data_IF_553849426817
#
_entry.id   IF_553849426817
#
_cell.length_a   1.000
_cell.length_b   1.000
_cell.length_c   1.000
_cell.angle_alpha   90.00
_cell.angle_beta   90.00
_cell.angle_gamma   90.00
#
_symmetry.space_group_name_H-M   'P 1'
#
loop_
_entity.id
_entity.type
_entity.pdbx_description
1 polymer ?
#
# COMPACT_ATOMS: atom_id res chain seq x y z
N UNK A 1 -57.71 -21.11 -15.15
CA UNK A 1 -57.96 -20.46 -13.86
C UNK A 1 -57.69 -21.75 -13.10
N UNK A 2 -56.40 -22.59 -13.86
CA UNK A 2 -55.69 -23.43 -12.63
C UNK A 2 -54.36 -24.12 -13.38
N UNK A 3 -53.34 -22.47 -13.56
CA UNK A 3 -52.04 -22.40 -14.55
C UNK A 3 -51.35 -21.76 -13.51
N UNK A 4 -52.11 -20.49 -12.73
CA UNK A 4 -51.15 -20.02 -12.20
C UNK A 4 -50.56 -19.80 -10.54
N UNK A 5 -51.31 -20.71 -9.99
CA UNK A 5 -50.61 -21.08 -8.96
C UNK A 5 -49.39 -22.27 -8.39
N UNK A 6 -48.56 -22.26 -9.33
CA UNK A 6 -47.14 -22.92 -8.92
C UNK A 6 -45.97 -22.54 -8.79
N UNK A 7 -45.92 -21.14 -9.50
CA UNK A 7 -44.91 -20.25 -9.45
C UNK A 7 -44.22 -19.34 -8.43
N UNK A 8 -44.72 -19.87 -6.85
CA UNK A 8 -43.88 -19.57 -5.89
C UNK A 8 -42.70 -20.18 -5.56
N UNK A 9 -41.60 -20.18 -6.25
CA UNK A 9 -40.13 -20.33 -5.74
C UNK A 9 -40.17 -19.24 -4.75
N UNK A 10 -40.10 -20.34 -3.57
CA UNK A 10 -39.67 -19.62 -2.37
C UNK A 10 -37.97 -19.34 -2.92
N UNK A 11 -37.33 -18.22 -3.12
CA UNK A 11 -35.97 -18.17 -2.73
C UNK A 11 -35.82 -17.72 -1.21
N UNK A 12 -35.66 -18.64 -0.84
CA UNK A 12 -34.34 -19.14 0.20
C UNK A 12 -33.69 -17.90 0.59
N UNK A 13 -34.46 -17.17 1.98
CA UNK A 13 -33.54 -15.89 1.93
C UNK A 13 -32.17 -16.44 2.84
N UNK A 14 -30.95 -15.79 2.43
CA UNK A 14 -30.06 -16.81 3.01
C UNK A 14 -29.81 -16.21 4.81
N UNK A 15 -29.87 -17.64 5.22
CA UNK A 15 -29.95 -17.94 6.78
C UNK A 15 -29.28 -16.01 7.36
N UNK A 16 -29.79 -15.56 8.08
CA UNK A 16 -29.39 -14.64 8.95
C UNK A 16 -28.04 -14.89 9.64
N UNK A 17 -26.94 -14.48 9.47
CA UNK A 17 -25.81 -15.11 10.36
C UNK A 17 -26.27 -14.67 12.06
N UNK A 18 -26.31 -16.04 12.72
CA UNK A 18 -27.02 -15.91 14.12
C UNK A 18 -25.77 -14.94 14.33
N UNK A 19 -26.01 -14.69 16.09
CA UNK A 19 -25.47 -13.22 16.60
C UNK A 19 -24.22 -13.91 16.76
N UNK A 20 -23.28 -15.73 17.09
CA UNK A 20 -22.36 -16.08 16.95
C UNK A 20 -21.51 -15.87 15.81
N UNK A 21 -22.21 -16.08 14.86
CA UNK A 21 -21.46 -15.70 13.44
C UNK A 21 -20.93 -14.27 13.59
N UNK A 22 -22.04 -13.22 13.61
CA UNK A 22 -22.02 -11.97 13.40
C UNK A 22 -20.87 -11.59 14.74
N UNK A 23 -20.60 -11.60 15.87
CA UNK A 23 -19.63 -11.75 16.57
C UNK A 23 -18.10 -11.66 16.25
N UNK A 24 -18.64 -13.39 15.38
CA UNK A 24 -16.92 -13.69 15.07
C UNK A 24 -16.46 -12.74 13.96
N UNK A 25 -17.26 -12.22 13.07
CA UNK A 25 -16.86 -11.51 11.82
C UNK A 25 -16.44 -10.31 12.05
N UNK A 26 -17.06 -9.53 13.24
CA UNK A 26 -16.62 -8.37 13.96
C UNK A 26 -15.47 -8.79 14.90
N UNK A 27 -14.95 -10.09 15.39
CA UNK A 27 -13.82 -10.47 16.04
C UNK A 27 -12.77 -10.17 15.47
N UNK A 28 -12.52 -11.00 14.10
CA UNK A 28 -11.94 -11.14 12.96
C UNK A 28 -11.58 -10.16 12.14
N UNK A 29 -12.45 -8.90 11.76
CA UNK A 29 -12.15 -7.75 11.19
C UNK A 29 -11.13 -6.55 12.47
N UNK A 30 -11.53 -6.36 13.85
CA UNK A 30 -10.75 -5.56 14.82
C UNK A 30 -9.57 -6.56 14.67
N UNK A 31 -9.45 -7.50 14.85
CA UNK A 31 -8.12 -8.63 15.37
C UNK A 31 -7.09 -7.91 13.50
N UNK A 32 -7.62 -8.11 12.73
CA UNK A 32 -6.49 -8.20 11.77
C UNK A 32 -6.62 -6.62 11.48
N UNK A 33 -7.45 -5.63 11.33
CA UNK A 33 -7.56 -4.34 11.58
C UNK A 33 -6.53 -4.00 12.10
N UNK A 34 -6.11 -4.26 13.68
CA UNK A 34 -5.10 -3.85 14.59
C UNK A 34 -3.61 -4.34 14.20
N UNK A 35 -3.83 -5.76 13.45
CA UNK A 35 -2.59 -6.41 12.92
C UNK A 35 -1.66 -5.04 12.36
N UNK A 36 -2.88 -4.89 11.27
CA UNK A 36 -2.49 -4.00 9.87
C UNK A 36 -2.13 -2.31 10.64
N UNK A 37 -2.74 -1.98 11.43
CA UNK A 37 -2.30 -0.90 12.13
C UNK A 37 -0.40 -1.04 12.78
N UNK A 38 -0.63 -1.89 13.76
CA UNK A 38 0.47 -1.76 14.90
C UNK A 38 1.40 -2.03 13.28
N UNK A 39 1.36 -3.14 12.59
CA UNK A 39 2.87 -3.75 11.63
C UNK A 39 2.39 -2.09 10.72
N UNK A 40 1.63 -1.55 10.44
CA UNK A 40 1.84 -0.36 9.99
C UNK A 40 2.42 0.69 10.08
N UNK A 41 2.27 1.29 11.03
CA UNK A 41 3.25 1.88 12.03
C UNK A 41 4.75 1.69 12.27
N UNK A 42 5.07 0.43 12.68
CA UNK A 42 6.24 0.33 12.85
C UNK A 42 6.87 0.24 11.61
N UNK A 43 6.14 -0.48 9.70
CA UNK A 43 7.02 -0.32 8.65
C UNK A 43 7.15 1.09 8.45
N UNK A 44 6.05 2.26 8.48
CA UNK A 44 6.52 3.15 8.00
C UNK A 44 6.90 3.92 8.98
N UNK A 45 7.11 3.65 10.11
CA UNK A 45 7.73 4.36 11.15
C UNK A 45 9.54 4.53 10.66
N UNK A 46 9.27 3.12 10.77
CA UNK A 46 11.31 2.92 10.29
C UNK A 46 11.46 2.97 8.97
N UNK A 47 10.86 3.10 7.93
CA UNK A 47 10.92 3.68 6.61
C UNK A 47 11.24 5.18 6.60
N UNK A 48 10.63 5.43 7.84
CA UNK A 48 10.98 7.02 7.58
C UNK A 48 12.76 7.70 8.87
N UNK A 49 12.64 6.58 9.63
CA UNK A 49 14.03 6.69 10.45
C UNK A 49 15.25 6.31 9.56
N UNK A 50 15.01 5.34 8.81
CA UNK A 50 16.31 5.07 7.77
C UNK A 50 16.28 5.77 6.68
N UNK A 51 15.25 6.70 6.38
CA UNK A 51 16.07 8.02 5.32
C UNK A 51 15.57 8.72 5.64
N UNK A 52 15.35 9.61 6.75
CA UNK A 52 15.39 10.74 7.35
C UNK A 52 16.31 11.02 8.14
N UNK A 53 16.23 10.00 9.26
CA UNK A 53 17.09 10.15 10.20
C UNK A 53 18.67 9.60 9.52
N UNK A 54 17.98 7.76 9.80
CA UNK A 54 19.46 7.24 9.90
C UNK A 54 20.88 7.33 8.32
N UNK A 55 20.16 7.74 7.51
CA UNK A 55 20.80 8.17 6.17
C UNK A 55 21.84 9.07 6.27
N UNK A 56 21.28 10.00 6.55
CA UNK A 56 21.98 11.54 6.99
C UNK A 56 22.87 11.27 8.03
N UNK A 57 22.81 10.71 9.26
CA UNK A 57 23.42 10.03 10.32
C UNK A 57 24.39 9.41 9.93
N UNK A 58 24.43 8.27 9.26
CA UNK A 58 25.30 7.61 8.64
C UNK A 58 26.22 8.23 7.57
N UNK A 59 25.95 9.29 6.89
CA UNK A 59 26.99 9.86 6.18
C UNK A 59 28.31 10.95 6.50
N UNK A 60 27.62 11.18 8.47
CA UNK A 60 28.50 11.50 9.16
C UNK A 60 29.56 10.81 10.12
N UNK A 61 29.45 9.55 9.98
CA UNK A 61 30.29 8.84 10.28
C UNK A 61 31.36 8.20 9.68
N UNK A 62 32.44 8.19 10.00
CA UNK A 62 34.39 7.66 9.40
C UNK A 62 33.83 6.22 9.27
N UNK A 63 35.02 5.55 8.41
CA UNK A 63 35.04 4.58 7.84
C UNK A 63 35.44 3.17 9.11
N UNK A 64 36.07 3.36 10.33
CA UNK A 64 35.97 2.40 11.35
C UNK A 64 34.92 2.51 12.40
N UNK A 65 33.99 3.70 12.50
CA UNK A 65 32.88 3.49 13.62
C UNK A 65 31.55 3.20 12.53
N UNK A 66 31.65 3.21 10.86
CA UNK A 66 30.68 2.43 10.39
C UNK A 66 31.06 1.01 10.27
N UNK A 67 32.14 0.40 10.59
CA UNK A 67 32.03 -0.79 11.05
C UNK A 67 31.62 -1.68 12.03
N UNK A 68 31.31 -0.59 13.10
CA UNK A 68 30.63 -1.72 14.66
C UNK A 68 29.30 -0.83 14.51
N UNK A 69 28.90 0.82 13.66
CA UNK A 69 27.19 1.07 14.43
C UNK A 69 26.69 -0.01 13.09
N UNK A 70 26.74 -0.16 12.37
CA UNK A 70 25.98 -0.22 10.99
C UNK A 70 25.88 -1.85 11.06
N UNK A 71 26.57 -3.05 11.39
CA UNK A 71 26.06 -4.04 11.72
C UNK A 71 25.62 -4.73 12.98
N UNK A 72 25.50 -3.33 13.78
CA UNK A 72 24.73 -3.56 15.21
C UNK A 72 23.28 -2.83 14.89
N UNK A 73 23.45 -1.76 14.43
CA UNK A 73 21.74 -0.82 13.98
C UNK A 73 21.15 -1.44 12.98
N UNK A 74 22.08 -2.04 11.89
CA UNK A 74 20.51 -2.15 10.46
C UNK A 74 20.14 -3.37 10.96
N UNK A 75 20.71 -4.57 10.53
CA UNK A 75 19.74 -5.80 10.84
C UNK A 75 19.24 -5.66 11.79
N UNK A 76 19.12 -5.11 12.74
CA UNK A 76 18.24 -5.33 13.92
C UNK A 76 16.64 -4.29 13.58
N UNK A 77 16.90 -3.09 13.33
CA UNK A 77 15.91 -2.33 12.36
C UNK A 77 15.28 -2.99 11.30
N UNK A 78 15.96 -3.79 10.20
CA UNK A 78 15.82 -4.32 8.78
C UNK A 78 14.90 -5.36 9.63
N UNK A 79 15.03 -5.81 10.53
CA UNK A 79 14.23 -6.99 10.71
C UNK A 79 13.02 -6.57 11.13
N UNK A 80 12.90 -5.81 12.08
CA UNK A 80 11.27 -5.30 12.43
C UNK A 80 10.85 -4.46 10.74
N UNK A 81 11.60 -4.20 9.86
CA UNK A 81 10.98 -3.27 8.67
C UNK A 81 10.42 -4.22 8.22
N UNK A 82 11.23 -5.14 7.49
CA UNK A 82 10.67 -6.13 7.12
C UNK A 82 9.10 -7.16 6.95
N UNK A 83 9.28 -7.32 8.29
CA UNK A 83 8.19 -8.13 9.04
C UNK A 83 7.25 -7.18 8.97
N UNK A 84 7.29 -5.72 9.78
CA UNK A 84 5.90 -5.15 9.40
C UNK A 84 5.62 -4.80 8.45
N UNK A 85 6.39 -4.74 7.53
CA UNK A 85 6.30 -5.12 5.55
C UNK A 85 5.13 -5.77 5.57
N UNK A 86 5.68 -7.17 6.09
CA UNK A 86 5.31 -8.48 5.10
C UNK A 86 3.59 -8.64 6.11
N UNK A 87 3.86 -7.84 7.69
CA UNK A 87 2.29 -8.18 7.92
C UNK A 87 1.17 -7.13 7.84
N UNK A 88 1.75 -5.89 7.63
CA UNK A 88 0.94 -5.07 6.93
C UNK A 88 0.38 -5.58 5.54
N UNK A 89 1.47 -5.93 4.76
CA UNK A 89 0.30 -6.17 3.32
C UNK A 89 -0.30 -7.55 3.20
N UNK A 90 -0.19 -8.78 4.28
CA UNK A 90 -0.78 -9.94 4.50
C UNK A 90 -2.27 -9.79 5.26
N UNK A 91 -2.01 -9.12 6.23
CA UNK A 91 -3.17 -8.31 7.06
C UNK A 91 -4.15 -7.26 5.85
N UNK A 92 -3.76 -6.48 5.30
CA UNK A 92 -4.26 -5.74 4.35
C UNK A 92 -5.08 -6.21 2.99
N UNK A 93 -4.03 -7.57 2.36
CA UNK A 93 -4.59 -8.15 1.78
C UNK A 93 -5.88 -9.40 2.21
N UNK A 94 -5.87 -9.72 3.33
CA UNK A 94 -6.96 -10.28 4.19
C UNK A 94 -8.15 -9.85 4.24
N UNK A 95 -7.99 -8.27 4.68
CA UNK A 95 -8.99 -6.98 5.16
C UNK A 95 -9.52 -7.03 3.92
N UNK A 96 -8.71 -6.36 2.78
CA UNK A 96 -9.20 -6.14 1.16
C UNK A 96 -10.56 -7.71 1.29
N UNK A 97 -10.02 -8.92 1.30
CA UNK A 97 -10.90 -10.09 0.90
C UNK A 97 -11.93 -10.01 1.64
N UNK A 98 -11.79 -9.90 2.94
CA UNK A 98 -12.73 -9.78 4.06
C UNK A 98 -13.99 -8.89 4.33
N UNK A 99 -13.55 -7.42 4.10
CA UNK A 99 -14.52 -6.64 3.80
C UNK A 99 -15.03 -6.25 2.52
N UNK A 100 -14.65 -6.33 1.52
CA UNK A 100 -14.52 -5.65 0.52
C UNK A 100 -15.31 -6.99 -0.60
N UNK A 101 -14.74 -8.42 -0.41
CA UNK A 101 -15.57 -9.29 -1.15
C UNK A 101 -15.53 -11.20 -0.56
N UNK A 102 -15.57 -11.14 0.47
CA UNK A 102 -16.21 -12.12 1.33
C UNK A 102 -17.31 -12.04 2.27
N UNK A 103 -18.07 -10.56 2.93
CA UNK A 103 -18.94 -10.34 4.26
C UNK A 103 -20.07 -10.10 3.56
N UNK A 104 -21.30 -11.52 3.36
CA UNK A 104 -22.83 -12.33 3.23
C UNK A 104 -23.05 -10.62 2.46
N UNK A 105 -23.32 -10.59 0.97
CA UNK A 105 -23.37 -9.63 0.39
C UNK A 105 -22.02 -9.46 -0.84
N UNK A 106 -21.28 -10.13 -0.59
CA UNK A 106 -20.19 -10.29 -0.86
C UNK A 106 -19.42 -10.58 -2.56
N UNK A 107 -20.21 -9.74 -3.28
CA UNK A 107 -20.32 -9.28 -4.51
C UNK A 107 -20.73 -7.51 -4.70
N UNK A 108 -21.31 -7.33 -3.50
CA UNK A 108 -22.01 -5.92 -4.07
C UNK A 108 -22.11 -5.23 -2.17
N UNK A 109 -21.09 -4.79 -1.58
CA UNK A 109 -21.44 -3.94 -0.87
C UNK A 109 -21.75 -3.07 -1.02
N UNK A 110 -22.84 -2.41 -0.63
CA UNK A 110 -23.47 -0.43 -1.25
C UNK A 110 -22.84 0.03 -0.82
N UNK A 111 -21.09 -0.34 -0.12
CA UNK A 111 -20.28 1.19 0.21
C UNK A 111 -19.16 0.72 -0.64
N UNK A 112 -19.44 -0.19 -1.97
CA UNK A 112 -17.69 -0.80 -2.72
C UNK A 112 -17.82 0.51 -4.16
N UNK A 113 -19.56 0.44 -4.65
CA UNK A 113 -20.06 0.13 -6.11
C UNK A 113 -20.99 1.71 -5.63
N UNK A 114 -20.98 3.09 -6.30
CA UNK A 114 -22.11 4.36 -6.46
C UNK A 114 -23.00 3.89 -6.72
N UNK A 115 -23.39 2.91 -7.37
CA UNK A 115 -24.63 2.27 -7.67
C UNK A 115 -24.83 0.92 -7.81
N UNK A 116 -25.09 0.71 -5.98
CA UNK A 116 -25.29 -0.89 -6.31
C UNK A 116 -26.52 -1.42 -6.32
N UNK A 117 -27.26 -0.84 -6.46
CA UNK A 117 -28.77 -1.26 -7.07
C UNK A 117 -28.52 -1.58 -8.35
N UNK A 118 -27.81 -1.58 -9.19
CA UNK A 118 -27.96 -1.79 -10.37
C UNK A 118 -26.67 -2.65 -11.22
N UNK A 119 -25.67 -2.69 -10.25
CA UNK A 119 -24.23 -3.14 -10.10
C UNK A 119 -24.36 -4.83 -9.79
N UNK A 120 -25.57 -4.59 -9.57
CA UNK A 120 -25.79 -6.36 -8.85
C UNK A 120 -26.30 -7.59 -9.73
N UNK A 121 -27.06 -6.80 -10.68
CA UNK A 121 -28.34 -7.88 -11.56
C UNK A 121 -27.61 -8.49 -12.55
N UNK A 122 -26.38 -7.99 -13.05
CA UNK A 122 -25.54 -8.01 -14.40
C UNK A 122 -23.76 -9.33 -14.60
N UNK A 123 -23.83 -9.38 -12.71
CA UNK A 123 -22.12 -10.17 -12.70
C UNK A 123 -21.08 -9.45 -13.13
N UNK A 124 -21.28 -8.04 -13.99
CA UNK A 124 -19.91 -7.27 -13.82
C UNK A 124 -18.82 -6.88 -12.88
N UNK A 125 -19.77 -6.64 -11.66
CA UNK A 125 -19.27 -6.09 -10.61
C UNK A 125 -18.57 -7.22 -10.21
N UNK A 126 -18.73 -8.61 -10.05
CA UNK A 126 -17.47 -9.13 -9.00
C UNK A 126 -16.36 -9.55 -10.56
N UNK A 127 -16.41 -9.81 -11.55
CA UNK A 127 -15.42 -9.61 -12.87
C UNK A 127 -14.61 -8.49 -12.99
N UNK A 128 -14.92 -7.37 -12.22
CA UNK A 128 -14.61 -5.93 -12.31
C UNK A 128 -13.73 -5.76 -10.93
N UNK A 129 -14.27 -6.32 -9.61
CA UNK A 129 -13.65 -5.96 -8.48
C UNK A 129 -12.23 -7.00 -8.58
N UNK A 130 -12.34 -8.34 -9.37
CA UNK A 130 -11.41 -9.24 -9.22
C UNK A 130 -10.14 -8.85 -10.35
N UNK A 131 -10.43 -7.68 -11.43
CA UNK A 131 -9.47 -6.86 -12.49
C UNK A 131 -9.29 -6.15 -11.72
N UNK A 132 -9.67 -5.26 -10.52
CA UNK A 132 -8.73 -4.36 -9.92
C UNK A 132 -8.20 -4.62 -8.88
N UNK A 133 -8.81 -6.23 -8.07
CA UNK A 133 -7.75 -6.86 -7.09
C UNK A 133 -6.56 -7.08 -7.83
N UNK A 134 -6.87 -7.62 -9.24
CA UNK A 134 -5.70 -8.00 -9.66
C UNK A 134 -4.79 -7.37 -10.26
N UNK A 135 -4.99 -6.33 -11.02
CA UNK A 135 -4.06 -5.14 -11.28
C UNK A 135 -3.30 -5.02 -9.93
N UNK A 136 -3.83 -4.64 -8.50
CA UNK A 136 -3.07 -4.23 -7.62
C UNK A 136 -1.77 -5.30 -6.85
N UNK A 137 -1.83 -6.59 -7.50
CA UNK A 137 -0.92 -7.30 -7.37
C UNK A 137 -0.03 -7.60 -8.41
N UNK A 138 -0.54 -7.40 -9.79
CA UNK A 138 0.36 -8.03 -11.14
C UNK A 138 1.05 -6.61 -11.51
N UNK A 139 0.75 -5.46 -11.12
CA UNK A 139 1.41 -4.06 -11.72
C UNK A 139 3.02 -4.16 -11.08
N UNK A 140 3.27 -4.91 -9.87
CA UNK A 140 4.69 -4.45 -9.79
C UNK A 140 5.86 -4.97 -10.36
N UNK A 141 5.51 -6.06 -11.53
CA UNK A 141 6.72 -5.70 -12.65
C UNK A 141 6.54 -5.04 -13.27
N UNK A 142 5.40 -4.17 -13.63
CA UNK A 142 5.34 -2.69 -14.68
C UNK A 142 6.11 -1.59 -13.68
N UNK A 143 5.89 -1.78 -12.58
CA UNK A 143 6.45 -0.27 -11.59
C UNK A 143 8.13 -0.74 -11.62
N UNK A 144 8.29 -1.66 -10.95
CA UNK A 144 9.76 -2.35 -11.45
C UNK A 144 10.51 -2.03 -12.35
N UNK A 145 9.95 -2.26 -13.73
CA UNK A 145 10.72 -1.99 -15.27
C UNK A 145 10.69 -0.28 -15.15
N UNK A 146 9.74 0.07 -14.72
CA UNK A 146 9.52 1.84 -14.59
C UNK A 146 10.67 2.44 -14.34
N UNK A 147 10.81 2.27 -12.65
CA UNK A 147 11.74 2.45 -12.08
C UNK A 147 13.47 2.22 -12.12
N UNK A 148 13.39 0.74 -12.87
CA UNK A 148 14.75 0.66 -14.15
C UNK A 148 15.18 1.39 -15.07
N UNK A 149 14.31 1.19 -15.75
CA UNK A 149 14.28 2.57 -16.55
C UNK A 149 14.68 3.78 -16.88
N UNK A 150 14.17 4.29 -15.68
CA UNK A 150 13.95 5.79 -15.37
C UNK A 150 14.94 6.02 -14.14
N UNK A 151 15.84 4.93 -13.57
CA UNK A 151 16.82 4.97 -12.68
C UNK A 151 17.67 5.96 -12.77
N UNK A 152 17.99 6.89 -13.42
CA UNK A 152 18.80 7.86 -13.82
C UNK A 152 17.85 9.11 -13.23
N UNK A 153 16.76 9.54 -13.35
CA UNK A 153 15.88 10.42 -12.80
C UNK A 153 15.12 9.82 -11.68
N UNK A 154 15.47 9.91 -10.64
CA UNK A 154 14.59 9.66 -9.68
C UNK A 154 12.95 10.35 -9.46
N UNK A 155 12.92 11.64 -9.79
CA UNK A 155 11.65 12.28 -9.99
C UNK A 155 10.72 11.46 -10.96
N UNK A 156 11.87 11.34 -12.49
CA UNK A 156 10.57 11.07 -13.40
C UNK A 156 10.19 9.49 -13.53
N UNK A 157 10.73 8.81 -12.61
CA UNK A 157 10.48 7.18 -12.00
C UNK A 157 8.93 7.10 -11.23
N UNK A 158 8.93 8.58 -10.47
CA UNK A 158 8.20 8.52 -9.58
C UNK A 158 7.42 9.26 -10.18
N UNK A 159 7.08 10.21 -10.95
CA UNK A 159 6.09 10.82 -11.74
C UNK A 159 5.43 9.96 -12.89
N UNK A 160 6.22 9.22 -13.23
CA UNK A 160 5.24 8.14 -14.21
C UNK A 160 4.74 7.35 -13.38
N UNK A 161 5.15 6.78 -12.58
CA UNK A 161 4.72 5.67 -12.00
C UNK A 161 3.35 6.72 -10.84
N UNK A 162 3.20 7.45 -10.60
CA UNK A 162 1.98 8.30 -10.20
C UNK A 162 0.70 8.26 -11.42
N UNK A 163 1.55 8.90 -12.41
CA UNK A 163 0.49 8.57 -13.74
C UNK A 163 -0.77 7.27 -13.77
N UNK A 164 0.43 6.29 -13.94
CA UNK A 164 0.16 4.85 -13.83
C UNK A 164 -1.21 4.60 -12.54
N UNK A 165 -0.96 5.43 -11.41
CA UNK A 165 -1.49 5.09 -9.97
C UNK A 165 -3.06 5.77 -10.84
N UNK A 166 -2.60 7.36 -11.19
CA UNK A 166 -3.78 8.07 -11.07
C UNK A 166 -4.54 7.20 -12.72
N UNK A 167 -4.11 6.79 -13.65
CA UNK A 167 -5.20 5.89 -14.63
C UNK A 167 -5.21 4.87 -14.05
N UNK A 168 -5.10 4.22 -12.86
CA UNK A 168 -5.76 2.61 -12.56
C UNK A 168 -7.08 3.44 -11.54
N UNK A 169 -6.84 4.37 -10.63
CA UNK A 169 -8.24 5.67 -10.18
C UNK A 169 -8.85 5.56 -11.58
N UNK A 170 -8.43 6.82 -12.52
CA UNK A 170 -9.32 6.94 -13.58
C UNK A 170 -10.22 5.88 -13.81
N UNK A 171 -9.62 4.55 -14.56
CA UNK A 171 -9.90 3.04 -14.71
C UNK A 171 -11.58 2.64 -13.70
N UNK A 172 -11.36 2.73 -12.48
CA UNK A 172 -11.97 2.45 -11.22
C UNK A 172 -12.80 3.32 -11.06
N UNK A 173 -12.61 4.78 -11.32
CA UNK A 173 -14.26 5.76 -10.78
C UNK A 173 -14.63 5.64 -12.21
N UNK A 174 -14.22 5.77 -13.49
CA UNK A 174 -14.88 5.93 -14.87
C UNK A 174 -15.97 5.03 -15.23
N UNK A 175 -14.71 4.02 -15.29
CA UNK A 175 -15.01 2.58 -15.79
C UNK A 175 -15.59 1.56 -15.29
N UNK A 176 -15.54 1.26 -14.26
CA UNK A 176 -15.69 0.63 -12.89
C UNK A 176 -17.27 1.20 -11.96
N UNK A 177 -16.86 2.59 -12.18
CA UNK A 177 -18.04 3.36 -11.21
C UNK A 177 -18.06 2.70 -9.55
N UNK A 178 -16.82 2.43 -9.33
CA UNK A 178 -16.41 2.30 -7.85
C UNK A 178 -16.22 3.54 -7.11
N UNK A 179 -16.91 3.17 -5.28
CA UNK A 179 -17.21 4.38 -4.67
C UNK A 179 -15.85 5.05 -4.54
N UNK A 180 -15.62 6.31 -4.18
CA UNK A 180 -14.78 7.34 -3.40
C UNK A 180 -13.66 6.61 -2.66
N UNK A 181 -14.18 5.76 -1.88
CA UNK A 181 -13.64 4.59 -0.82
C UNK A 181 -13.06 3.74 -0.91
N UNK A 182 -13.52 2.91 -2.38
CA UNK A 182 -13.20 1.47 -3.04
C UNK A 182 -11.77 1.65 -3.47
N UNK A 183 -11.51 3.35 -4.37
CA UNK A 183 -10.65 4.01 -5.09
C UNK A 183 -9.54 4.18 -4.28
N UNK A 184 -9.90 5.17 -3.09
CA UNK A 184 -8.61 5.55 -2.40
C UNK A 184 -7.75 4.26 -1.50
N UNK A 185 -9.11 3.13 -1.40
CA UNK A 185 -8.20 2.05 -0.58
C UNK A 185 -7.57 1.31 -1.70
N UNK A 186 -8.21 1.18 -3.02
CA UNK A 186 -7.68 0.59 -3.96
C UNK A 186 -6.05 0.99 -4.60
N UNK A 187 -5.82 2.31 -4.36
CA UNK A 187 -4.84 3.07 -4.78
C UNK A 187 -3.93 2.80 -3.70
N UNK A 188 -4.58 3.35 -2.62
CA UNK A 188 -3.12 2.86 -1.33
C UNK A 188 -3.03 1.43 -1.10
N UNK A 189 -3.64 0.31 -1.57
CA UNK A 189 -2.65 -1.21 -1.48
C UNK A 189 -2.07 -1.31 -2.92
N UNK A 190 -2.55 -0.75 -3.52
CA UNK A 190 -1.28 -0.59 -4.90
C UNK A 190 0.03 -0.08 -4.47
N UNK A 191 0.39 1.05 -3.82
CA UNK A 191 1.42 1.64 -3.10
C UNK A 191 1.95 0.62 -2.24
N UNK A 192 0.83 0.30 -1.45
CA UNK A 192 1.26 -0.51 -0.20
C UNK A 192 2.08 -2.21 -0.58
N UNK A 193 1.54 -2.44 -1.92
CA UNK A 193 2.03 -3.76 -2.56
C UNK A 193 3.17 -3.83 -3.30
N UNK A 194 3.52 -2.36 -3.85
CA UNK A 194 4.64 -1.86 -4.65
C UNK A 194 6.08 -2.14 -3.56
N UNK A 195 5.38 -0.94 -2.15
CA UNK A 195 6.24 -1.10 -1.58
C UNK A 195 6.64 -2.23 -0.58
N UNK A 196 5.47 -3.35 -0.59
CA UNK A 196 6.10 -4.54 0.38
C UNK A 196 7.14 -5.49 -0.26
N UNK A 197 6.64 -5.27 -1.67
CA UNK A 197 7.63 -5.60 -2.86
C UNK A 197 9.19 -5.54 -3.02
N UNK A 198 8.90 -3.83 -2.58
CA UNK A 198 10.46 -3.22 -2.72
C UNK A 198 11.18 -4.14 -1.59
N UNK A 199 10.87 -3.90 -0.61
CA UNK A 199 11.06 -4.19 0.60
C UNK A 199 11.62 -5.75 0.44
N UNK A 200 10.81 -6.65 -0.02
CA UNK A 200 11.59 -8.30 0.31
C UNK A 200 12.16 -8.51 -1.05
N UNK A 201 11.94 -7.21 -2.06
CA UNK A 201 13.03 -8.35 -3.21
C UNK A 201 13.90 -7.34 -3.80
N UNK A 202 14.18 -6.09 -3.32
CA UNK A 202 14.81 -5.23 -3.94
C UNK A 202 16.04 -4.51 -2.58
N UNK A 203 14.99 -4.10 -1.48
CA UNK A 203 16.15 -3.28 -0.39
C UNK A 203 16.45 -4.84 0.18
N UNK A 204 15.68 -5.64 0.86
CA UNK A 204 16.56 -6.85 2.17
C UNK A 204 17.70 -7.50 1.76
N UNK A 205 17.43 -8.10 0.01
CA UNK A 205 18.45 -8.86 -0.51
C UNK A 205 19.84 -7.73 -0.64
N UNK A 206 19.76 -6.75 -1.07
CA UNK A 206 20.79 -5.97 -1.17
C UNK A 206 21.66 -5.08 0.18
N UNK A 207 20.43 -5.31 1.21
CA UNK A 207 21.30 -4.54 2.48
C UNK A 207 21.66 -5.76 2.97
N UNK A 208 21.71 -7.01 3.23
CA UNK A 208 22.03 -8.23 3.19
C UNK A 208 23.53 -7.78 3.21
N UNK A 209 23.97 -7.96 1.51
CA UNK A 209 25.29 -8.07 0.92
C UNK A 209 26.11 -6.62 1.42
N UNK A 210 25.13 -5.18 1.23
CA UNK A 210 25.88 -3.88 1.77
C UNK A 210 26.16 -4.58 3.64
N UNK A 211 25.44 -4.75 3.88
CA UNK A 211 25.97 -4.84 5.90
C UNK A 211 27.15 -6.23 5.94
N UNK A 212 26.86 -6.89 5.39
CA UNK A 212 28.06 -8.21 4.99
C UNK A 212 29.41 -7.56 4.50
N UNK A 213 29.19 -6.60 3.56
CA UNK A 213 30.51 -6.16 3.29
C UNK A 213 31.64 -4.97 3.99
N UNK A 214 30.27 -4.43 4.81
CA UNK A 214 30.63 -3.32 5.85
C UNK A 214 31.73 -4.05 6.94
N UNK A 215 30.88 -5.41 7.59
CA UNK A 215 31.47 -6.03 8.54
C UNK A 215 32.56 -6.91 8.42
N UNK A 216 32.62 -7.16 7.08
CA UNK A 216 34.34 -7.68 6.46
C UNK A 216 35.02 -6.36 6.52
N UNK A 217 34.94 -5.62 6.62
CA UNK A 217 35.80 -4.56 6.27
C UNK A 217 35.82 -3.88 4.77
N UNK A 218 35.27 -4.24 3.99
CA UNK A 218 35.18 -3.87 2.55
C UNK A 218 34.28 -2.79 2.06
N UNK A 219 34.86 -2.03 1.14
CA UNK A 219 33.43 -1.17 0.60
C UNK A 219 32.40 -2.15 -0.10
N UNK A 220 31.48 -1.88 -0.10
CA UNK A 220 29.63 -2.05 -0.24
C UNK A 220 30.32 -1.58 -1.65
N UNK A 221 29.31 -2.65 -2.63
CA UNK A 221 28.80 -2.51 -4.24
C UNK A 221 28.16 -1.16 -4.17
N UNK A 222 28.38 -0.29 -5.11
CA UNK A 222 28.34 0.99 -5.11
C UNK A 222 26.69 0.44 -6.03
N UNK A 223 26.35 -0.70 -6.82
CA UNK A 223 25.11 -0.65 -7.31
C UNK A 223 24.45 -1.47 -6.64
N UNK A 224 24.56 -2.36 -5.45
CA UNK A 224 23.85 -2.56 -4.24
C UNK A 224 22.76 -1.19 -3.42
N UNK A 225 24.01 -0.23 -3.12
CA UNK A 225 24.10 0.96 -2.50
C UNK A 225 22.88 1.50 -3.08
N UNK A 226 23.21 1.69 -4.20
CA UNK A 226 22.27 2.60 -5.13
C UNK A 226 20.94 1.86 -5.18
N UNK A 227 20.50 0.46 -5.69
CA UNK A 227 19.74 0.16 -5.98
C UNK A 227 18.56 0.02 -4.33
N UNK A 228 18.97 -0.46 -3.37
CA UNK A 228 18.50 -0.28 -2.27
C UNK A 228 17.63 0.84 -1.51
N UNK A 229 18.82 2.12 -1.84
CA UNK A 229 18.87 3.68 -1.66
C UNK A 229 17.42 3.79 -2.39
N UNK A 230 17.40 3.52 -3.73
CA UNK A 230 16.23 4.43 -4.57
C UNK A 230 14.81 3.51 -4.02
N UNK A 231 15.17 2.03 -4.08
CA UNK A 231 13.85 1.64 -3.41
C UNK A 231 13.56 2.20 -2.19
N UNK A 232 14.12 2.34 -1.08
CA UNK A 232 13.85 3.02 0.12
C UNK A 232 13.25 4.30 0.03
N UNK A 233 13.51 5.23 -1.03
CA UNK A 233 13.42 6.37 -1.24
C UNK A 233 11.82 6.20 -2.39
N UNK A 234 11.86 5.68 -3.14
CA UNK A 234 10.72 5.57 -3.52
C UNK A 234 9.38 5.18 -2.88
N UNK A 235 9.80 3.96 -1.87
CA UNK A 235 8.79 4.03 -0.95
C UNK A 235 8.21 5.02 0.41
N UNK A 236 9.39 5.61 0.90
CA UNK A 236 9.14 6.73 1.51
C UNK A 236 8.27 8.01 0.13
N UNK A 237 8.55 7.98 -0.86
CA UNK A 237 7.71 9.27 -1.47
C UNK A 237 6.00 8.59 -1.59
N UNK A 238 6.33 7.10 -1.93
CA UNK A 238 4.48 6.49 -1.81
C UNK A 238 3.71 6.32 -0.75
N UNK A 239 4.72 6.42 0.31
CA UNK A 239 3.84 6.14 1.84
C UNK A 239 3.35 7.75 2.02
N UNK A 240 3.50 8.59 1.83
CA UNK A 240 2.95 10.05 2.33
C UNK A 240 1.41 10.11 1.66
N UNK A 241 1.20 9.72 -0.17
CA UNK A 241 0.07 9.49 -0.05
C UNK A 241 -0.56 8.73 -0.26
N UNK A 242 -0.44 7.55 0.27
CA UNK A 242 -0.78 6.02 0.51
C UNK A 242 -0.83 6.42 2.06
N UNK A 243 -0.53 7.15 3.54
CA UNK A 243 -1.50 7.04 4.13
C UNK A 243 -2.41 7.79 4.25
N UNK A 244 -2.31 8.91 3.26
CA UNK A 244 -3.60 10.04 3.48
C UNK A 244 -5.34 9.15 2.92
N UNK A 245 -4.63 8.60 1.79
CA UNK A 245 -5.59 7.50 0.73
C UNK A 245 -6.47 6.40 2.36
N UNK A 246 -5.26 6.21 3.01
CA UNK A 246 -6.02 4.81 3.84
C UNK A 246 -6.37 5.45 5.39
N UNK A 247 -6.39 6.63 5.76
CA UNK A 247 -7.15 7.30 6.59
C UNK A 247 -8.19 8.22 6.16
N UNK A 248 -8.44 8.26 4.85
CA UNK A 248 -9.31 9.35 4.33
C UNK A 248 -10.61 8.35 4.65
N UNK A 249 -11.20 7.40 4.66
CA UNK A 249 -12.25 6.53 4.96
C UNK A 249 -12.63 6.89 6.38
N UNK A 250 -11.83 7.85 7.35
CA UNK A 250 -12.44 8.01 8.35
C UNK A 250 -12.70 9.45 8.04
N UNK A 251 -13.06 10.08 7.28
CA UNK A 251 -13.50 11.23 6.83
C UNK A 251 -14.20 11.61 5.88
N UNK A 252 -15.43 11.72 6.43
CA UNK A 252 -16.82 11.46 5.78
C UNK A 252 -16.89 12.83 4.42
N UNK A 253 -16.12 13.54 4.75
CA UNK A 253 -16.24 14.96 3.59
C UNK A 253 -15.91 14.27 2.67
N UNK A 254 -14.74 13.35 2.86
CA UNK A 254 -13.83 12.92 1.42
C UNK A 254 -14.82 11.51 0.56
N UNK A 255 -15.96 11.62 0.95
CA UNK A 255 -16.64 10.52 0.46
C UNK A 255 -17.75 11.02 -0.53
N UNK A 256 -18.16 10.05 -1.56
CA UNK A 256 -19.43 10.03 -2.25
C UNK A 256 -19.67 12.07 -2.74
N UNK A 257 -18.65 12.06 -3.14
CA UNK A 257 -18.25 13.11 -3.75
C UNK A 257 -17.66 12.98 -5.46
N UNK A 258 -17.82 11.60 -5.90
CA UNK A 258 -17.48 11.19 -7.05
C UNK A 258 -16.25 11.98 -7.46
N UNK A 259 -15.35 12.17 -6.49
CA UNK A 259 -14.01 13.41 -7.13
C UNK A 259 -12.69 12.75 -6.86
N UNK A 260 -12.93 11.40 -6.51
CA UNK A 260 -11.73 10.65 -5.83
C UNK A 260 -10.31 10.64 -6.80
N UNK A 261 -10.26 10.70 -7.92
CA UNK A 261 -9.09 10.94 -9.38
C UNK A 261 -8.34 11.91 -8.73
N UNK A 262 -9.53 12.98 -8.69
CA UNK A 262 -8.86 14.78 -8.82
C UNK A 262 -8.42 14.51 -7.19
N UNK A 263 -8.90 14.09 -6.49
CA UNK A 263 -8.38 14.23 -5.35
C UNK A 263 -7.63 13.04 -4.82
N UNK A 264 -6.88 12.23 -5.35
CA UNK A 264 -5.33 11.53 -5.22
C UNK A 264 -4.85 12.64 -6.38
N UNK A 265 -5.21 12.54 -7.32
CA UNK A 265 -3.98 13.69 -8.22
C UNK A 265 -3.49 14.62 -7.35
N UNK A 266 -3.73 15.47 -6.81
CA UNK A 266 -3.92 16.30 -5.52
C UNK A 266 -2.91 16.00 -4.42
N UNK A 267 -3.53 15.00 -3.76
CA UNK A 267 -2.45 14.06 -2.79
C UNK A 267 -1.38 13.52 -3.66
N UNK A 268 -1.47 13.06 -4.62
CA UNK A 268 0.20 12.61 -5.12
C UNK A 268 1.10 13.93 -5.47
N UNK A 269 0.65 14.69 -5.87
CA UNK A 269 1.33 16.06 -5.67
C UNK A 269 1.73 16.52 -4.30
N UNK A 270 0.89 17.45 -3.11
CA UNK A 270 1.30 17.78 -2.41
C UNK A 270 1.99 16.55 -1.67
N UNK A 271 1.86 14.68 -1.19
CA UNK A 271 2.61 14.07 -0.86
C UNK A 271 4.48 13.94 -1.44
N UNK A 272 3.90 14.26 -2.37
CA UNK A 272 5.37 14.38 -3.12
C UNK A 272 6.36 15.45 -3.03
N UNK A 273 5.76 17.06 -2.71
CA UNK A 273 6.51 17.69 -2.63
C UNK A 273 6.41 18.05 -1.24
N UNK A 274 6.16 17.73 -0.14
CA UNK A 274 6.31 17.23 1.38
C UNK A 274 6.96 16.39 1.49
N UNK A 275 7.08 15.26 0.82
CA UNK A 275 8.28 14.21 1.40
C UNK A 275 9.68 14.83 0.47
N UNK A 276 9.98 15.49 -0.63
CA UNK A 276 11.03 16.05 -1.14
C UNK A 276 11.59 16.92 -0.22
N UNK A 277 10.56 17.72 0.56
CA UNK A 277 10.56 19.00 1.23
C UNK A 277 11.45 18.65 2.50
N UNK A 278 10.90 17.38 3.13
CA UNK A 278 11.18 16.90 4.25
C UNK A 278 12.63 16.02 3.77
N UNK A 279 12.92 15.35 2.98
CA UNK A 279 14.23 15.07 2.67
C UNK A 279 15.88 16.18 2.74
N UNK A 280 15.07 17.39 1.95
CA UNK A 280 15.81 18.73 2.20
C UNK A 280 16.24 19.34 3.61
N UNK A 281 15.36 19.36 4.21
CA UNK A 281 15.40 19.29 6.06
C UNK A 281 16.19 18.68 6.68
N UNK A 282 16.04 17.26 6.42
CA UNK A 282 16.57 16.48 7.63
C UNK A 282 18.04 15.86 7.05
N UNK A 283 18.61 16.42 6.03
CA UNK A 283 19.53 16.48 5.45
C UNK A 283 20.69 17.70 6.37
N UNK A 284 19.77 18.80 6.38
CA UNK A 284 20.21 19.57 7.35
C UNK A 284 20.42 19.88 9.17
N UNK A 285 19.91 18.93 9.30
CA UNK A 285 19.05 18.35 11.02
C UNK A 285 20.30 18.34 11.92
N UNK A 286 20.99 19.25 12.37
CA UNK A 286 22.33 19.41 13.12
C UNK A 286 22.20 18.58 14.07
N UNK A 287 22.88 17.75 14.55
CA UNK A 287 23.20 16.95 15.57
C UNK A 287 23.93 17.89 16.99
N UNK A 288 23.71 17.53 18.33
CA UNK A 288 24.27 18.50 19.39
C UNK A 288 25.38 17.69 20.15
#
# INVERSE_FOLDING_TARGET
>A
MIVETLNTVVVAQPAEPGVLGTMQDGALQLLFRWIHVVAGVLWIGLLYFFNWVNGPFEGKLDGPTKKIVVPELRPRALFFFRWGAAYTWISGILLLGLLYYHASGGALNGNFWANASDAAADGRTTVFSLIALGLVLVLFPVYDMIAKALSKSRPASLWVWYLVALGYAAMMQYWLGASDRAIYIHVGALFGTMMAANVWMRIWPNQKRIITAIKGGQAPDAAWVGLAGLRSRHNTFMSMPLLLLMISVHMPYMLGQHQATAVIAGVLVVGYLATDWIYKVSAKVPGF
#
